data_IF_273709056821
#
_entry.id   IF_273709056821
#
_cell.length_a   1.000
_cell.length_b   1.000
_cell.length_c   1.000
_cell.angle_alpha   90.00
_cell.angle_beta   90.00
_cell.angle_gamma   90.00
#
_symmetry.space_group_name_H-M   'P 1'
#
loop_
_entity.id
_entity.type
_entity.pdbx_description
1 polymer ?
#
# COMPACT_ATOMS: atom_id res chain seq x y z
N UNK A 1 20.30 14.40 -5.47
CA UNK A 1 20.51 14.39 -4.15
C UNK A 1 20.61 13.25 -3.64
N UNK A 2 21.98 13.18 -2.48
CA UNK A 2 22.67 12.43 -1.80
C UNK A 2 21.61 11.47 -0.86
N UNK A 3 21.43 10.50 -0.52
CA UNK A 3 20.79 9.47 0.25
C UNK A 3 21.62 10.52 1.91
N UNK A 4 20.16 10.87 2.47
CA UNK A 4 20.41 11.33 3.75
C UNK A 4 21.00 10.42 4.62
N UNK A 5 20.84 9.40 4.46
CA UNK A 5 20.96 8.34 5.02
C UNK A 5 22.40 7.27 4.71
N UNK A 6 23.00 6.37 5.67
CA UNK A 6 23.95 5.72 5.33
C UNK A 6 23.36 4.00 4.38
N UNK A 7 24.07 3.72 3.64
CA UNK A 7 23.18 2.36 3.31
C UNK A 7 22.75 1.40 4.08
N UNK A 8 23.60 1.11 5.19
CA UNK A 8 23.55 0.22 6.43
C UNK A 8 22.18 0.41 7.29
N UNK A 9 21.97 1.79 7.23
CA UNK A 9 20.67 2.70 8.14
C UNK A 9 19.28 1.91 6.80
N UNK A 10 19.61 2.65 5.66
CA UNK A 10 18.53 2.72 4.67
C UNK A 10 18.10 1.00 4.79
N UNK A 11 19.43 0.00 4.51
CA UNK A 11 19.01 -1.36 4.52
C UNK A 11 18.18 -1.85 5.60
N UNK A 12 18.56 -1.27 6.86
CA UNK A 12 17.41 -1.61 7.95
C UNK A 12 16.05 -1.12 7.96
N UNK A 13 15.54 0.54 7.57
CA UNK A 13 14.79 1.18 7.38
C UNK A 13 13.71 -0.01 5.85
N UNK A 14 14.38 -0.42 5.20
CA UNK A 14 13.69 -0.83 4.03
C UNK A 14 12.93 -2.57 4.57
N UNK A 15 14.14 -3.24 5.39
CA UNK A 15 13.52 -4.58 5.69
C UNK A 15 12.77 -4.09 6.96
N UNK A 16 12.49 -3.29 7.54
CA UNK A 16 11.41 -3.25 8.72
C UNK A 16 10.13 -2.77 7.83
N UNK A 17 10.08 -2.26 6.85
CA UNK A 17 8.69 -2.05 5.80
C UNK A 17 8.12 -3.17 5.65
N UNK A 18 6.59 -3.47 6.87
CA UNK A 18 5.65 -4.80 6.40
C UNK A 18 4.86 -4.62 5.47
N UNK A 19 4.61 -5.63 4.88
CA UNK A 19 3.50 -5.70 3.52
C UNK A 19 2.32 -6.01 4.11
N UNK A 20 1.94 -6.10 4.98
CA UNK A 20 0.83 -6.21 6.39
C UNK A 20 0.75 -5.82 7.62
N UNK A 21 -0.47 -5.52 7.92
CA UNK A 21 -0.95 -4.77 9.46
C UNK A 21 0.01 -3.74 9.77
N UNK A 22 0.05 -2.63 8.48
CA UNK A 22 0.30 -1.37 8.25
C UNK A 22 -0.24 -0.31 10.11
N UNK A 23 0.49 0.81 9.55
CA UNK A 23 -0.16 1.16 10.74
C UNK A 23 -1.52 2.29 10.35
N UNK A 24 -1.79 2.20 8.78
CA UNK A 24 -3.29 2.94 7.85
C UNK A 24 -3.91 1.75 8.21
N UNK A 25 -3.62 0.55 7.81
CA UNK A 25 -4.45 -0.81 8.16
C UNK A 25 -5.19 -0.97 9.36
N UNK A 26 -4.38 -0.75 10.07
CA UNK A 26 -4.52 -1.00 11.80
C UNK A 26 -5.64 -0.12 12.33
N UNK A 27 -5.41 1.23 11.39
CA UNK A 27 -6.05 2.41 12.13
C UNK A 27 -7.57 2.21 11.32
N UNK A 28 -7.79 1.89 10.40
CA UNK A 28 -8.80 1.65 9.23
C UNK A 28 -9.67 0.50 10.13
N UNK A 29 -9.34 -0.61 10.85
CA UNK A 29 -9.35 -1.59 11.20
C UNK A 29 -9.92 -1.18 12.31
N UNK A 30 -9.63 -0.56 13.58
CA UNK A 30 -9.94 -0.06 14.55
C UNK A 30 -11.59 0.46 14.47
N UNK A 31 -11.46 1.79 13.63
CA UNK A 31 -12.18 1.98 13.38
C UNK A 31 -13.68 1.48 12.67
N UNK A 32 -13.25 0.95 11.64
CA UNK A 32 -14.34 0.13 11.07
C UNK A 32 -14.90 -0.93 12.04
N UNK A 33 -14.63 -1.70 13.04
CA UNK A 33 -14.83 -2.98 14.05
C UNK A 33 -15.63 -1.46 15.18
N UNK A 34 -15.12 -0.28 15.77
CA UNK A 34 -15.87 0.24 16.58
C UNK A 34 -17.24 1.22 16.27
N UNK A 35 -17.17 1.00 14.84
CA UNK A 35 -18.56 1.15 14.36
C UNK A 35 -19.46 0.36 14.12
N UNK A 36 -19.27 -1.08 14.09
CA UNK A 36 -19.84 -2.01 14.06
C UNK A 36 -19.56 -2.91 13.30
N UNK A 37 -19.03 -2.40 11.88
CA UNK A 37 -18.37 -2.93 10.44
C UNK A 37 -17.86 -4.87 11.23
N UNK A 38 -18.18 -5.59 10.43
CA UNK A 38 -17.57 -6.78 10.23
C UNK A 38 -16.90 -7.10 9.06
N UNK A 39 -15.27 -7.59 9.03
CA UNK A 39 -14.81 -7.72 7.79
C UNK A 39 -14.15 -8.84 7.39
N UNK A 40 -13.52 -9.44 6.57
CA UNK A 40 -12.54 -10.57 6.61
C UNK A 40 -11.58 -9.85 5.94
N UNK A 41 -9.99 -10.45 6.53
CA UNK A 41 -8.87 -9.95 5.81
C UNK A 41 -8.22 -10.59 5.18
N UNK A 42 -7.84 -10.29 3.99
CA UNK A 42 -6.44 -11.29 3.29
C UNK A 42 -7.35 -11.99 2.89
N UNK A 43 -8.62 -12.14 1.81
CA UNK A 43 -9.26 -12.92 1.15
C UNK A 43 -8.48 -13.16 -0.24
N UNK A 44 -7.93 -13.94 -0.50
CA UNK A 44 -6.85 -14.38 -1.50
C UNK A 44 -7.97 -14.51 -2.78
N UNK A 45 -9.14 -14.98 -2.25
CA UNK A 45 -10.44 -14.88 -3.61
C UNK A 45 -10.87 -14.07 -4.79
N UNK A 46 -10.28 -12.61 -4.29
CA UNK A 46 -10.41 -11.44 -5.03
C UNK A 46 -9.01 -11.09 -5.70
N UNK A 47 -9.29 -11.20 -7.23
CA UNK A 47 -8.03 -9.96 -7.96
C UNK A 47 -7.26 -8.72 -6.76
N UNK A 48 -5.38 -8.69 -6.68
CA UNK A 48 -5.17 -7.53 -5.77
C UNK A 48 -5.11 -8.02 -4.61
N UNK A 49 -6.12 -8.91 -4.16
CA UNK A 49 -5.99 -9.26 -2.62
C UNK A 49 -6.51 -7.90 -1.47
N UNK A 50 -7.94 -7.73 -1.66
CA UNK A 50 -8.01 -6.27 -0.89
C UNK A 50 -7.79 -6.68 0.32
N UNK A 51 -7.46 -5.73 0.99
CA UNK A 51 -7.27 -5.87 2.73
C UNK A 51 -8.46 -6.09 3.60
N UNK A 52 -9.69 -5.26 3.11
CA UNK A 52 -11.13 -5.74 3.92
C UNK A 52 -11.76 -6.04 3.39
N UNK A 53 -12.27 -7.13 3.37
CA UNK A 53 -14.05 -7.92 2.86
C UNK A 53 -15.14 -7.56 3.18
N UNK A 54 -15.93 -7.11 2.79
CA UNK A 54 -17.04 -6.93 3.88
C UNK A 54 -18.50 -7.87 2.91
N UNK A 55 -18.44 -8.65 2.62
CA UNK A 55 -19.40 -9.34 2.37
C UNK A 55 -20.81 -9.03 2.67
N UNK A 56 -21.31 -8.75 3.58
CA UNK A 56 -22.54 -8.25 3.78
C UNK A 56 -23.26 -7.24 3.43
N UNK A 57 -22.07 -6.31 2.45
CA UNK A 57 -22.31 -4.89 2.35
C UNK A 57 -21.67 -5.26 0.58
N UNK A 58 -21.75 -6.14 0.11
CA UNK A 58 -20.81 -6.67 -1.07
C UNK A 58 -19.44 -5.39 -1.48
N UNK A 59 -18.70 -5.16 -0.92
CA UNK A 59 -18.27 -4.45 -0.86
C UNK A 59 -16.37 -4.51 -0.45
N UNK A 60 -15.65 -4.07 -1.22
CA UNK A 60 -13.93 -4.29 -0.84
C UNK A 60 -13.38 -2.97 -0.23
N UNK A 61 -12.24 -2.85 0.51
CA UNK A 61 -11.62 -1.65 0.72
C UNK A 61 -10.04 -1.96 0.54
N UNK A 62 -9.51 -0.90 0.05
CA UNK A 62 -8.80 -1.54 -0.41
C UNK A 62 -7.61 -0.36 -0.32
N UNK A 63 -6.53 -0.24 0.59
CA UNK A 63 -5.53 0.52 1.33
C UNK A 63 -3.71 0.80 0.99
N UNK A 64 -3.67 1.70 -0.20
CA UNK A 64 -2.76 1.98 -0.53
C UNK A 64 -2.07 2.89 0.12
N UNK A 65 -0.46 2.56 0.46
CA UNK A 65 0.45 4.01 0.93
C UNK A 65 0.87 4.79 -0.49
N UNK A 66 0.50 5.73 -0.09
CA UNK A 66 0.69 6.79 -1.30
C UNK A 66 2.42 6.56 -2.23
N UNK A 67 3.64 6.74 -1.31
CA UNK A 67 4.73 6.35 -1.95
C UNK A 67 4.88 5.03 -2.95
N UNK A 68 4.15 3.89 -2.52
CA UNK A 68 4.24 2.77 -2.87
C UNK A 68 3.04 2.32 -4.54
N UNK A 69 2.24 3.30 -4.18
CA UNK A 69 1.24 3.35 -5.29
C UNK A 69 1.09 4.49 -6.24
N UNK A 70 2.55 5.26 -6.43
CA UNK A 70 2.30 6.80 -7.31
C UNK A 70 1.58 7.48 -7.18
N UNK A 71 0.51 8.32 -6.10
CA UNK A 71 0.06 8.45 -5.79
C UNK A 71 0.12 9.82 -5.97
N UNK A 72 -0.68 11.12 -6.51
CA UNK A 72 -0.36 12.49 -6.88
C UNK A 72 -0.30 13.42 -5.86
N UNK A 73 0.29 13.12 -4.63
CA UNK A 73 0.62 13.91 -3.41
C UNK A 73 1.91 13.91 -2.90
N UNK A 74 2.52 15.02 -2.22
CA UNK A 74 3.28 15.30 -1.39
C UNK A 74 4.13 14.17 -0.80
N UNK A 75 3.94 12.78 -0.16
CA UNK A 75 3.67 11.41 0.04
C UNK A 75 4.26 10.97 -0.35
N UNK A 76 3.99 10.75 -2.13
CA UNK A 76 4.55 9.88 -2.99
C UNK A 76 5.95 10.43 -3.94
N UNK A 77 6.32 11.10 -3.45
CA UNK A 77 7.63 12.21 -3.88
C UNK A 77 8.54 10.68 -4.27
N UNK A 78 9.35 10.32 -5.49
CA UNK A 78 9.87 9.50 -5.82
C UNK A 78 11.36 10.06 -5.04
N UNK A 79 12.47 9.20 -4.87
CA UNK A 79 13.78 9.69 -4.61
C UNK A 79 14.48 9.91 -5.92
N UNK A 80 14.99 10.74 -5.67
CA UNK A 80 15.96 11.17 -6.79
C UNK A 80 17.20 10.42 -7.10
N UNK A 81 17.55 9.31 -5.99
CA UNK A 81 18.33 7.97 -5.97
C UNK A 81 18.12 7.21 -6.75
N UNK A 82 18.38 6.53 -7.43
CA UNK A 82 18.31 5.37 -8.14
C UNK A 82 17.16 5.17 -8.75
N UNK A 83 16.67 6.50 -9.65
CA UNK A 83 15.58 6.59 -10.62
C UNK A 83 15.11 5.41 -11.61
N UNK A 84 16.20 5.30 -12.34
CA UNK A 84 16.00 3.75 -12.76
C UNK A 84 15.10 2.37 -12.38
N UNK A 85 15.58 2.40 -11.03
CA UNK A 85 14.89 1.19 -10.15
C UNK A 85 13.57 1.71 -9.66
N UNK A 86 13.57 2.93 -9.32
CA UNK A 86 12.32 3.44 -9.02
C UNK A 86 11.19 3.53 -9.58
N UNK A 87 11.48 4.51 -10.92
CA UNK A 87 10.59 5.09 -11.78
C UNK A 87 9.48 3.45 -12.19
N UNK A 88 10.18 2.52 -12.81
CA UNK A 88 9.64 1.87 -13.73
C UNK A 88 8.75 0.55 -12.20
N UNK A 89 9.61 0.49 -11.13
CA UNK A 89 8.87 0.02 -10.17
C UNK A 89 7.52 0.53 -9.97
N UNK A 90 7.31 1.69 -9.63
CA UNK A 90 5.95 2.44 -8.93
C UNK A 90 5.01 1.94 -10.38
N UNK A 91 5.51 2.63 -11.39
CA UNK A 91 4.81 2.48 -12.80
C UNK A 91 3.96 1.33 -12.78
N UNK A 92 4.76 -0.22 -12.62
CA UNK A 92 4.29 -1.18 -13.00
C UNK A 92 3.28 -1.71 -11.45
N UNK A 93 3.33 -0.55 -10.36
CA UNK A 93 2.02 -0.80 -9.10
C UNK A 93 1.44 -0.19 -9.75
N UNK A 94 1.31 0.73 -10.65
CA UNK A 94 0.32 1.49 -10.71
C UNK A 94 -0.51 0.84 -12.17
N UNK A 95 -0.36 0.30 -13.12
CA UNK A 95 -1.05 -0.31 -13.94
C UNK A 95 -1.24 -1.31 -13.27
N UNK A 96 -0.89 -2.17 -12.65
CA UNK A 96 -1.62 -3.33 -12.01
C UNK A 96 -2.85 -2.99 -11.09
N UNK A 97 -2.22 -2.34 -10.03
CA UNK A 97 -3.54 -1.34 -9.11
C UNK A 97 -5.00 -1.25 -10.16
N UNK A 98 -4.73 -0.10 -11.62
CA UNK A 98 -5.31 0.05 -12.77
C UNK A 98 -6.22 -0.86 -13.14
N UNK A 99 -5.26 -2.24 -13.35
CA UNK A 99 -5.90 -3.41 -14.01
C UNK A 99 -7.28 -3.47 -12.79
N UNK A 100 -6.71 -3.83 -11.31
CA UNK A 100 -7.76 -4.66 -10.35
C UNK A 100 -9.17 -3.82 -10.34
N UNK A 101 -8.75 -2.31 -10.20
CA UNK A 101 -9.53 -1.39 -9.83
C UNK A 101 -10.87 -1.13 -10.99
N UNK A 102 -10.01 -1.27 -12.10
CA UNK A 102 -11.06 -1.30 -13.46
C UNK A 102 -11.80 -1.92 -14.28
N UNK A 103 -12.93 -2.79 -13.28
CA UNK A 103 -13.85 -3.75 -14.32
C UNK A 103 -13.37 -3.81 -15.46
#
# INVERSE_FOLDING_TARGET
MIDTVSPAVRSHIMASIRDRDTRPEIAVRRRLHAMGFRYLLHNNCFPGRPYLVMPKFMAVIWIHGCYWNGHDCAAARLPSSNESYWHPKIARTKERENRILKP
#
